data_IF_227432575215
#
_entry.id   IF_227432575215
#
_cell.length_a   1.000
_cell.length_b   1.000
_cell.length_c   1.000
_cell.angle_alpha   90.00
_cell.angle_beta   90.00
_cell.angle_gamma   90.00
#
_symmetry.space_group_name_H-M   'P 1'
#
loop_
_entity.id
_entity.type
_entity.pdbx_description
1 polymer ?
#
# COMPACT_ATOMS: atom_id res chain seq x y z
N UNK A 1 -15.87 74.64 20.31
CA UNK A 1 -14.48 73.76 20.13
C UNK A 1 -14.25 73.03 21.03
N UNK A 2 -14.27 71.58 21.28
CA UNK A 2 -13.54 70.42 21.89
C UNK A 2 -14.31 69.07 20.92
N UNK A 3 -12.65 68.51 20.47
CA UNK A 3 -12.83 67.15 19.61
C UNK A 3 -13.00 66.22 20.68
N UNK A 4 -13.78 64.94 20.43
CA UNK A 4 -13.24 64.06 21.14
C UNK A 4 -13.19 62.75 20.09
N UNK A 5 -11.75 62.46 21.00
CA UNK A 5 -11.17 61.27 19.77
C UNK A 5 -11.70 59.57 20.32
N UNK A 6 -11.56 59.28 19.13
CA UNK A 6 -12.08 57.62 19.42
C UNK A 6 -11.33 56.91 19.46
N UNK A 7 -10.93 56.47 21.02
CA UNK A 7 -10.29 54.76 20.79
C UNK A 7 -10.59 53.76 20.49
N UNK A 8 -9.55 53.08 19.82
CA UNK A 8 -9.99 51.88 18.92
C UNK A 8 -9.90 50.76 20.47
N UNK A 9 -10.65 49.78 20.05
CA UNK A 9 -10.96 48.51 21.22
C UNK A 9 -9.90 47.95 21.24
N UNK A 10 -9.03 47.95 22.22
CA UNK A 10 -7.65 46.83 22.40
C UNK A 10 -7.89 45.27 22.62
N UNK A 11 -7.21 45.29 21.49
CA UNK A 11 -6.90 43.62 21.73
C UNK A 11 -6.80 42.77 23.27
N UNK A 12 -7.22 41.77 23.18
CA UNK A 12 -7.51 41.16 24.62
C UNK A 12 -5.92 40.34 24.62
N UNK A 13 -5.57 40.63 26.53
CA UNK A 13 -4.05 40.17 26.48
C UNK A 13 -4.36 38.36 26.80
N UNK A 14 -3.10 37.81 26.55
CA UNK A 14 -2.80 36.67 26.86
C UNK A 14 -3.09 35.72 28.17
N UNK A 15 -3.90 36.51 28.90
CA UNK A 15 -4.20 36.38 30.55
C UNK A 15 -5.64 35.98 30.00
N UNK A 16 -6.58 36.33 29.31
CA UNK A 16 -7.90 36.53 28.87
C UNK A 16 -8.47 35.17 28.04
N UNK A 17 -7.43 34.89 27.32
CA UNK A 17 -7.71 33.91 26.54
C UNK A 17 -7.34 32.28 27.19
N UNK A 18 -7.09 32.57 28.68
CA UNK A 18 -6.81 31.17 29.47
C UNK A 18 -8.14 30.21 30.09
N UNK A 19 -9.04 31.19 29.45
CA UNK A 19 -9.98 30.85 30.62
C UNK A 19 -11.53 29.83 30.21
N UNK A 20 -11.51 29.69 28.98
CA UNK A 20 -12.22 29.16 28.12
C UNK A 20 -11.47 28.01 27.45
N UNK A 21 -11.96 26.84 28.02
CA UNK A 21 -11.08 25.32 28.33
C UNK A 21 -11.92 24.41 29.31
N UNK A 22 -12.97 24.61 29.14
CA UNK A 22 -14.39 24.18 30.29
C UNK A 22 -15.83 23.49 29.80
N UNK A 23 -15.96 23.44 28.22
CA UNK A 23 -17.03 22.90 28.30
C UNK A 23 -17.37 22.65 26.59
N UNK A 24 -16.49 21.52 26.45
CA UNK A 24 -16.66 20.56 25.65
C UNK A 24 -16.20 19.13 25.91
N UNK A 25 -16.33 18.60 26.88
CA UNK A 25 -16.00 17.61 26.89
C UNK A 25 -17.21 16.27 27.48
N UNK A 26 -18.65 16.76 27.84
CA UNK A 26 -19.60 15.79 28.73
C UNK A 26 -20.31 15.13 27.49
N UNK A 27 -20.06 15.44 26.33
CA UNK A 27 -20.70 14.69 24.99
C UNK A 27 -20.62 13.41 24.30
N UNK A 28 -19.16 12.85 24.72
CA UNK A 28 -18.41 12.06 24.78
C UNK A 28 -18.87 10.49 25.81
N UNK A 29 -18.69 11.23 27.14
CA UNK A 29 -18.46 10.41 28.54
C UNK A 29 -20.01 9.58 28.54
N UNK A 30 -21.16 10.40 27.93
CA UNK A 30 -22.48 9.39 27.72
C UNK A 30 -22.79 8.59 26.60
N UNK A 31 -21.27 8.23 25.48
CA UNK A 31 -21.65 7.68 24.31
C UNK A 31 -21.86 5.90 24.48
N UNK A 32 -22.60 5.42 23.93
CA UNK A 32 -22.80 3.72 24.03
C UNK A 32 -20.99 3.70 23.08
N UNK A 33 -20.35 4.25 22.73
CA UNK A 33 -18.84 3.68 22.84
C UNK A 33 -18.14 4.21 23.55
N UNK A 34 -18.30 4.97 24.40
CA UNK A 34 -17.51 5.34 25.91
C UNK A 34 -17.64 4.06 26.85
N UNK A 35 -18.95 3.41 26.78
CA UNK A 35 -19.19 1.65 27.42
C UNK A 35 -18.48 0.64 26.68
N UNK A 36 -18.22 0.68 25.47
CA UNK A 36 -17.26 -0.32 24.65
C UNK A 36 -15.79 0.17 25.03
N UNK A 37 -15.44 1.33 24.88
CA UNK A 37 -14.31 1.59 25.56
C UNK A 37 -13.29 1.59 26.79
N UNK A 38 -14.46 1.03 27.94
CA UNK A 38 -14.02 0.60 28.98
C UNK A 38 -14.26 -0.21 29.41
N UNK A 39 -15.16 -1.18 28.57
CA UNK A 39 -15.28 -2.84 28.20
C UNK A 39 -14.06 -3.79 27.33
N UNK A 40 -13.26 -2.75 26.86
CA UNK A 40 -12.72 -3.53 25.73
C UNK A 40 -10.80 -2.99 26.66
N UNK A 41 -10.35 -4.56 26.27
CA UNK A 41 -8.99 -4.78 26.77
C UNK A 41 -7.92 -3.67 26.63
N UNK A 42 -6.62 -3.62 27.68
CA UNK A 42 -6.17 -2.27 27.25
C UNK A 42 -5.41 -2.27 25.57
N UNK A 43 -5.18 -3.18 25.19
CA UNK A 43 -4.37 -3.14 23.93
C UNK A 43 -5.08 -2.91 22.92
N UNK A 44 -6.49 -3.50 22.23
CA UNK A 44 -7.39 -2.62 21.51
C UNK A 44 -7.24 -0.97 21.98
N UNK A 45 -7.57 -0.76 23.06
CA UNK A 45 -7.68 0.72 23.99
C UNK A 45 -6.72 1.28 23.19
N UNK A 46 -5.51 0.84 23.25
CA UNK A 46 -4.05 2.30 23.15
C UNK A 46 -4.35 2.55 21.81
N UNK A 47 -4.63 1.69 20.61
CA UNK A 47 -4.74 1.98 18.89
C UNK A 47 -5.96 2.98 19.04
N UNK A 48 -6.96 2.20 18.99
CA UNK A 48 -8.43 2.74 19.15
C UNK A 48 -8.63 4.26 19.30
N UNK A 49 -7.73 4.72 20.12
CA UNK A 49 -8.07 6.02 20.70
C UNK A 49 -6.82 6.81 20.28
N UNK A 50 -6.30 6.25 19.59
CA UNK A 50 -4.91 7.09 18.93
C UNK A 50 -5.56 7.49 17.15
N UNK A 51 -6.31 6.79 16.89
CA UNK A 51 -6.98 6.44 15.50
C UNK A 51 -7.41 8.32 14.78
N UNK A 52 -7.62 8.53 16.07
CA UNK A 52 -8.18 10.41 15.34
C UNK A 52 -7.16 11.22 16.30
N UNK A 53 -6.14 10.84 16.77
CA UNK A 53 -5.47 11.48 17.76
C UNK A 53 -3.88 12.00 17.18
N UNK A 54 -3.20 10.81 16.82
CA UNK A 54 -1.76 10.27 16.28
C UNK A 54 -2.00 10.74 15.15
N UNK A 55 -0.55 11.30 14.38
CA UNK A 55 -0.28 11.66 13.49
C UNK A 55 0.49 10.67 12.98
N UNK A 56 0.37 9.19 13.85
CA UNK A 56 1.18 8.14 13.44
C UNK A 56 0.78 7.10 13.17
N UNK A 57 -1.08 7.15 13.00
CA UNK A 57 -1.78 6.39 12.25
C UNK A 57 -2.04 6.57 10.67
N UNK A 58 -1.97 5.24 10.39
CA UNK A 58 -2.34 5.32 9.01
C UNK A 58 -3.78 5.28 8.29
N UNK A 59 -3.72 6.23 7.71
CA UNK A 59 -4.98 6.73 7.43
C UNK A 59 -4.86 5.94 5.99
N UNK A 60 -4.61 5.55 5.71
CA UNK A 60 -4.49 4.97 3.85
C UNK A 60 -4.86 3.63 3.89
N UNK A 61 -4.31 2.58 5.12
CA UNK A 61 -4.06 1.42 4.70
C UNK A 61 -4.21 0.53 5.96
N UNK A 62 -5.01 1.88 7.01
CA UNK A 62 -5.33 1.43 8.40
C UNK A 62 -6.89 1.61 8.46
N UNK A 63 -7.09 1.50 10.01
CA UNK A 63 -8.53 1.24 10.29
C UNK A 63 -9.21 3.06 10.39
N UNK A 64 -10.43 3.21 9.79
CA UNK A 64 -10.96 4.29 9.59
C UNK A 64 -12.82 3.88 10.21
N UNK A 65 -12.90 5.08 11.43
CA UNK A 65 -13.79 4.97 12.31
C UNK A 65 -15.06 6.00 10.98
N UNK A 66 -15.93 4.92 11.23
CA UNK A 66 -17.66 5.73 10.80
C UNK A 66 -18.25 5.72 11.85
N UNK A 67 -18.57 7.31 11.39
CA UNK A 67 -18.95 7.94 12.50
C UNK A 67 -20.99 7.94 12.31
N UNK A 68 -21.04 7.52 11.34
CA UNK A 68 -22.49 7.32 11.08
C UNK A 68 -23.24 6.24 11.60
N UNK A 69 -22.22 4.82 11.12
CA UNK A 69 -22.49 3.92 11.71
C UNK A 69 -22.36 3.14 13.39
N UNK A 70 -21.18 4.21 13.89
CA UNK A 70 -20.55 3.99 15.21
C UNK A 70 -19.48 2.62 14.94
N UNK A 71 -18.89 2.90 14.19
CA UNK A 71 -17.98 1.36 13.84
C UNK A 71 -16.63 1.85 13.02
N UNK A 72 -15.68 0.89 13.70
CA UNK A 72 -14.12 0.86 12.71
C UNK A 72 -14.83 -0.27 11.30
N UNK A 73 -14.09 0.48 10.35
CA UNK A 73 -13.69 -0.54 9.27
C UNK A 73 -12.42 -0.61 8.52
N UNK A 74 -11.83 -1.40 7.83
CA UNK A 74 -10.94 -1.86 7.40
C UNK A 74 -11.10 -2.01 5.91
N UNK A 75 -11.15 -1.66 5.27
CA UNK A 75 -11.16 -1.76 3.46
C UNK A 75 -12.87 -1.82 3.68
N UNK A 76 -13.21 -2.59 2.90
CA UNK A 76 -14.39 -3.46 2.71
C UNK A 76 -15.30 -3.71 3.98
N UNK A 77 -14.61 -4.11 4.60
CA UNK A 77 -15.19 -4.97 6.09
C UNK A 77 -15.06 -4.11 7.00
N UNK A 78 -15.97 -4.72 8.23
CA UNK A 78 -16.36 -4.11 9.75
C UNK A 78 -15.24 -4.66 10.64
N UNK A 79 -14.72 -4.29 11.55
CA UNK A 79 -13.47 -4.49 11.69
C UNK A 79 -14.44 -4.09 14.03
N UNK A 80 -14.45 -5.31 14.51
CA UNK A 80 -14.73 -5.24 16.33
C UNK A 80 -13.41 -5.98 16.68
N UNK A 81 -13.98 -5.85 18.31
CA UNK A 81 -12.70 -5.87 19.31
C UNK A 81 -13.31 -6.96 20.30
N UNK A 82 -12.58 -8.08 20.28
CA UNK A 82 -13.39 -8.94 21.66
C UNK A 82 -12.30 -9.42 22.53
N UNK A 83 -11.95 -8.62 23.70
CA UNK A 83 -11.06 -9.20 24.82
C UNK A 83 -9.14 -8.25 23.91
N UNK A 84 -8.32 -8.79 23.82
CA UNK A 84 -7.32 -8.47 23.20
C UNK A 84 -7.08 -8.71 21.28
N UNK A 85 -8.27 -9.42 21.20
CA UNK A 85 -8.30 -10.19 19.19
C UNK A 85 -9.27 -9.02 18.79
N UNK A 86 -8.69 -9.59 17.82
CA UNK A 86 -9.62 -8.57 16.32
C UNK A 86 -10.16 -9.69 15.90
N UNK A 87 -11.86 -9.22 15.22
CA UNK A 87 -12.65 -9.91 14.39
C UNK A 87 -12.95 -8.91 13.37
N UNK A 88 -12.86 -9.74 12.29
CA UNK A 88 -13.15 -9.54 10.72
C UNK A 88 -13.34 -10.45 10.18
N UNK A 89 -14.82 -9.54 8.86
CA UNK A 89 -15.55 -10.88 8.62
C UNK A 89 -15.99 -12.67 9.26
N UNK A 90 -16.06 -12.15 10.36
CA UNK A 90 -16.31 -13.20 11.43
C UNK A 90 -15.38 -13.87 11.66
N UNK A 91 -13.69 -13.54 11.15
CA UNK A 91 -12.91 -14.27 11.29
C UNK A 91 -11.83 -13.79 13.00
N UNK A 92 -11.72 -14.69 13.46
CA UNK A 92 -10.52 -14.18 14.50
C UNK A 92 -9.61 -14.21 15.07
N UNK A 93 -8.59 -13.03 14.71
CA UNK A 93 -7.07 -12.83 14.57
C UNK A 93 -6.48 -12.83 16.10
N UNK A 94 -5.62 -13.29 16.50
CA UNK A 94 -5.04 -13.31 17.89
C UNK A 94 -4.59 -11.99 18.17
N UNK A 95 -5.19 -11.40 18.91
CA UNK A 95 -4.53 -9.64 19.48
C UNK A 95 -2.93 -9.85 19.74
N UNK A 96 -2.12 -8.97 18.98
CA UNK A 96 -0.38 -8.67 19.18
C UNK A 96 -0.32 -7.50 19.33
N UNK A 97 1.12 -6.99 20.70
CA UNK A 97 1.47 -5.73 19.39
C UNK A 97 1.68 -5.33 18.11
N UNK A 98 2.33 -6.54 17.71
CA UNK A 98 3.12 -6.85 16.56
C UNK A 98 1.53 -5.89 14.89
N UNK A 99 1.02 -6.87 15.56
CA UNK A 99 -0.25 -7.05 14.47
C UNK A 99 -1.18 -5.59 14.70
N UNK A 100 -0.96 -5.29 15.76
CA UNK A 100 -1.79 -3.73 16.05
C UNK A 100 -1.11 -3.10 15.46
N UNK A 101 0.35 -2.95 15.32
CA UNK A 101 1.32 -1.63 15.15
C UNK A 101 1.05 -1.90 13.26
N UNK A 102 1.08 -3.24 12.86
CA UNK A 102 0.91 -3.57 11.29
C UNK A 102 -0.30 -2.72 10.68
N UNK A 103 -1.31 -3.40 11.39
CA UNK A 103 -2.92 -2.79 11.24
C UNK A 103 -3.25 -1.15 11.30
N UNK A 104 -2.42 -0.61 12.31
CA UNK A 104 -3.12 1.26 12.81
C UNK A 104 -1.50 2.12 12.34
N UNK A 105 -0.89 1.94 12.35
CA UNK A 105 0.38 2.49 12.67
C UNK A 105 0.99 2.89 10.77
N UNK A 106 1.64 3.80 10.20
CA UNK A 106 1.97 4.41 8.98
C UNK A 106 3.47 3.59 9.07
N UNK A 107 4.47 3.58 10.20
CA UNK A 107 5.30 3.17 10.28
C UNK A 107 5.95 2.17 11.63
N UNK A 108 4.85 0.92 11.05
CA UNK A 108 5.27 -0.15 12.40
C UNK A 108 6.88 -0.75 12.13
N UNK A 109 6.88 -0.58 13.83
CA UNK A 109 8.42 -1.25 13.78
C UNK A 109 8.45 -2.49 14.61
N UNK A 110 7.77 -2.77 15.66
CA UNK A 110 7.66 -3.70 16.54
C UNK A 110 6.48 -5.03 16.31
N UNK A 111 7.03 -5.79 15.17
CA UNK A 111 6.44 -7.29 14.69
C UNK A 111 7.13 -8.00 14.32
N UNK A 112 6.60 -9.42 14.59
CA UNK A 112 7.72 -10.51 14.10
C UNK A 112 6.80 -11.37 12.71
N UNK A 113 7.42 -12.39 12.28
CA UNK A 113 6.82 -12.98 11.16
C UNK A 113 5.44 -13.70 11.13
N UNK A 114 5.07 -13.97 12.40
CA UNK A 114 3.58 -14.57 12.41
C UNK A 114 2.58 -13.68 12.63
N UNK A 115 2.90 -12.16 13.05
CA UNK A 115 2.32 -11.08 13.12
C UNK A 115 2.10 -10.81 11.33
N UNK A 116 3.50 -10.54 10.65
CA UNK A 116 3.04 -10.40 9.18
C UNK A 116 2.42 -11.45 8.36
N UNK A 117 2.49 -12.91 8.74
CA UNK A 117 1.17 -13.63 8.21
C UNK A 117 -0.09 -14.07 8.72
N UNK A 118 -0.55 -13.15 10.09
CA UNK A 118 -1.96 -13.09 10.23
C UNK A 118 -2.86 -11.47 9.69
N UNK A 119 -1.60 -10.59 9.81
CA UNK A 119 -1.69 -9.31 8.83
C UNK A 119 -1.76 -9.62 7.07
N UNK A 120 -1.09 -10.61 6.64
CA UNK A 120 -1.60 -10.85 5.51
C UNK A 120 -2.91 -11.48 4.95
N UNK A 121 -2.99 -12.53 5.75
CA UNK A 121 -4.58 -12.73 5.87
C UNK A 121 -5.56 -11.45 6.15
N UNK A 122 -5.55 -10.80 7.22
CA UNK A 122 -6.26 -9.34 7.03
C UNK A 122 -6.60 -8.58 5.89
N UNK A 123 -5.07 -8.12 5.35
CA UNK A 123 -5.14 -7.36 4.21
C UNK A 123 -6.32 -8.30 2.58
N UNK A 124 -5.61 -10.06 2.87
CA UNK A 124 -6.77 -10.38 1.84
C UNK A 124 -8.32 -10.43 2.08
N UNK A 125 -8.42 -10.83 3.32
CA UNK A 125 -10.27 -10.26 4.19
C UNK A 125 -11.17 -9.04 4.11
N UNK A 126 -10.06 -8.30 3.84
CA UNK A 126 -10.65 -6.55 3.55
C UNK A 126 -10.22 -5.87 1.98
N UNK A 127 -9.44 -6.57 1.76
CA UNK A 127 -9.13 -6.34 0.23
C UNK A 127 -8.38 -4.56 0.23
N UNK A 128 -8.03 -4.24 1.67
CA UNK A 128 -7.45 -3.01 1.53
C UNK A 128 -6.68 -2.23 0.64
N UNK A 129 -6.08 -3.36 0.33
CA UNK A 129 -4.65 -3.34 -1.15
C UNK A 129 -4.94 -3.31 -2.14
N UNK A 130 -6.44 -2.85 -2.32
CA UNK A 130 -6.74 -3.12 -3.67
C UNK A 130 -7.46 -2.05 -4.34
N UNK A 131 -7.88 -1.47 -5.49
CA UNK A 131 -8.67 -0.66 -5.75
C UNK A 131 -10.03 -0.40 -5.45
N UNK A 132 -11.05 0.38 -4.53
CA UNK A 132 -12.72 -0.01 -4.53
C UNK A 132 -12.71 -0.99 -3.52
N UNK A 133 -11.58 -1.83 -2.88
CA UNK A 133 -11.80 -2.78 -2.27
C UNK A 133 -12.29 -4.35 -3.01
N UNK A 134 -12.51 -4.18 -4.27
CA UNK A 134 -12.91 -5.27 -5.09
C UNK A 134 -11.79 -6.15 -5.00
N UNK A 135 -12.30 -7.47 -5.40
CA UNK A 135 -11.74 -8.76 -5.61
C UNK A 135 -11.40 -8.76 -7.20
N UNK A 136 -10.33 -8.99 -7.17
CA UNK A 136 -9.67 -8.84 -8.79
C UNK A 136 -9.11 -7.69 -8.83
N UNK A 137 -9.31 -6.18 -8.49
CA UNK A 137 -9.26 -5.08 -9.22
C UNK A 137 -7.77 -4.87 -8.70
N UNK A 138 -7.12 -3.96 -9.42
CA UNK A 138 -5.85 -3.77 -9.22
C UNK A 138 -5.24 -3.68 -7.91
N UNK A 139 -3.66 -3.81 -7.60
CA UNK A 139 -3.34 -3.06 -6.55
C UNK A 139 -3.18 -1.60 -6.46
N UNK A 140 -3.57 -1.03 -5.32
CA UNK A 140 -3.68 0.35 -4.88
C UNK A 140 -1.97 1.39 -5.33
N UNK A 141 -1.84 1.62 -6.00
CA UNK A 141 -0.29 2.09 -5.96
C UNK A 141 -0.11 3.27 -4.77
N UNK A 142 0.65 2.70 -4.10
CA UNK A 142 1.01 4.01 -2.97
C UNK A 142 3.19 4.27 -2.95
N UNK A 143 3.35 5.49 -2.49
CA UNK A 143 4.54 6.02 -2.21
C UNK A 143 4.93 5.30 -0.56
N UNK A 144 3.84 5.36 -0.29
CA UNK A 144 4.52 4.71 1.68
C UNK A 144 4.87 3.69 1.84
N UNK A 145 5.87 4.05 3.06
CA UNK A 145 7.10 3.22 2.86
C UNK A 145 6.86 1.57 3.36
N UNK A 146 5.46 1.74 4.59
CA UNK A 146 4.25 0.37 4.98
C UNK A 146 4.16 0.09 3.64
N UNK A 147 3.24 0.52 2.56
CA UNK A 147 3.12 -0.27 1.12
C UNK A 147 4.22 -0.65 0.40
N UNK A 148 5.46 0.25 0.54
CA UNK A 148 6.37 -0.15 -0.55
C UNK A 148 6.98 -1.84 0.08
N UNK A 149 7.35 -1.58 1.46
CA UNK A 149 8.34 -2.42 2.47
C UNK A 149 7.43 -3.42 2.79
N UNK A 150 5.89 -3.31 3.00
CA UNK A 150 5.19 -4.52 4.16
C UNK A 150 3.93 -5.07 3.13
N UNK A 151 2.76 -4.08 2.48
CA UNK A 151 1.59 -4.42 2.33
C UNK A 151 2.20 -5.34 1.08
N UNK A 152 2.80 -4.35 -0.25
CA UNK A 152 2.89 -4.73 -1.60
C UNK A 152 3.78 -6.18 -1.23
N UNK A 153 5.22 -6.15 -0.95
CA UNK A 153 5.68 -7.83 -0.73
C UNK A 153 4.30 -8.99 -0.32
N UNK A 154 4.02 -8.63 0.82
CA UNK A 154 2.97 -9.43 1.51
C UNK A 154 1.69 -9.57 0.17
N UNK A 155 1.49 -9.41 -0.63
CA UNK A 155 0.24 -9.34 -1.49
C UNK A 155 0.62 -9.41 -2.84
N UNK A 156 2.01 -9.33 -3.32
CA UNK A 156 2.70 -9.67 -4.46
C UNK A 156 3.04 -10.64 -4.64
N UNK A 157 2.98 -11.84 -3.50
CA UNK A 157 3.60 -12.59 -3.30
C UNK A 157 2.74 -14.18 -4.24
N UNK A 158 1.55 -13.61 -4.96
CA UNK A 158 1.15 -14.02 -5.91
C UNK A 158 0.08 -13.26 -7.34
N UNK A 159 1.01 -12.08 -7.31
CA UNK A 159 1.37 -11.20 -8.24
C UNK A 159 2.50 -10.86 -8.85
N UNK A 160 3.40 -11.39 -8.70
CA UNK A 160 4.81 -10.88 -9.38
C UNK A 160 4.75 -10.91 -10.42
N UNK A 161 4.52 -9.61 -10.86
CA UNK A 161 4.52 -8.82 -12.01
C UNK A 161 6.36 -8.38 -11.04
N UNK A 162 7.49 -9.58 -11.00
CA UNK A 162 8.71 -9.45 -11.42
C UNK A 162 8.20 -9.23 -12.91
N UNK A 163 8.60 -8.20 -13.98
CA UNK A 163 8.76 -8.37 -15.42
C UNK A 163 9.63 -9.66 -15.72
N UNK A 164 9.01 -10.85 -16.22
CA UNK A 164 9.43 -12.12 -16.60
C UNK A 164 10.58 -11.76 -17.13
N UNK A 165 11.61 -10.89 -17.28
CA UNK A 165 12.88 -11.86 -18.16
C UNK A 165 13.13 -13.50 -17.67
N UNK A 166 12.08 -13.88 -18.34
CA UNK A 166 13.10 -15.26 -18.41
C UNK A 166 14.28 -15.18 -19.44
N UNK A 167 15.62 -15.22 -18.00
CA UNK A 167 16.83 -14.92 -18.80
C UNK A 167 16.63 -16.50 -18.75
N UNK A 168 16.37 -16.84 -20.41
CA UNK A 168 16.86 -18.60 -20.93
C UNK A 168 17.77 -18.95 -20.16
N UNK A 169 17.91 -19.84 -19.45
CA UNK A 169 19.02 -21.29 -18.97
C UNK A 169 19.51 -22.32 -19.79
N UNK A 170 19.06 -21.78 -21.15
CA UNK A 170 19.46 -22.60 -22.05
C UNK A 170 21.02 -21.63 -22.60
N UNK A 171 22.16 -22.38 -22.61
CA UNK A 171 23.16 -22.08 -22.64
C UNK A 171 23.27 -21.24 -24.31
N UNK A 172 24.06 -20.29 -24.44
CA UNK A 172 24.01 -19.51 -25.88
C UNK A 172 24.05 -21.17 -27.08
N UNK A 173 23.54 -21.06 -27.73
CA UNK A 173 24.01 -22.15 -28.99
C UNK A 173 24.32 -20.78 -29.47
N UNK A 174 25.60 -21.38 -29.72
CA UNK A 174 26.58 -21.01 -30.91
C UNK A 174 26.18 -21.56 -32.15
N UNK A 175 25.78 -21.28 -33.16
CA UNK A 175 25.16 -22.02 -34.70
C UNK A 175 26.24 -21.26 -35.19
N UNK A 176 27.49 -21.99 -35.69
CA UNK A 176 28.62 -21.89 -36.59
C UNK A 176 27.89 -21.45 -38.14
N UNK A 177 27.56 -20.33 -38.74
CA UNK A 177 27.14 -20.56 -39.92
C UNK A 177 28.44 -20.43 -40.75
N UNK A 178 28.24 -21.48 -41.65
CA UNK A 178 29.84 -21.17 -42.78
C UNK A 178 29.51 -20.43 -44.05
N UNK A 179 27.81 -20.28 -44.14
CA UNK A 179 27.97 -19.90 -45.53
C UNK A 179 26.84 -18.08 -45.49
N UNK A 180 27.05 -17.20 -45.72
CA UNK A 180 26.74 -16.03 -45.62
C UNK A 180 25.29 -15.96 -46.77
N UNK A 181 24.76 -16.64 -47.36
CA UNK A 181 23.54 -16.71 -47.86
C UNK A 181 22.31 -17.51 -46.79
N UNK A 182 22.77 -18.40 -46.29
CA UNK A 182 22.03 -18.72 -44.94
C UNK A 182 22.03 -17.94 -44.05
N UNK A 183 22.48 -16.48 -43.80
CA UNK A 183 22.14 -15.81 -42.74
C UNK A 183 21.28 -14.65 -43.46
N UNK A 184 21.60 -14.56 -44.67
CA UNK A 184 20.49 -13.50 -45.57
C UNK A 184 19.39 -13.96 -45.38
N UNK A 185 19.19 -15.71 -45.48
CA UNK A 185 17.89 -15.99 -45.49
C UNK A 185 17.25 -16.32 -43.93
N UNK A 186 18.07 -16.44 -43.30
CA UNK A 186 17.88 -16.53 -41.63
C UNK A 186 16.85 -14.91 -41.28
N UNK A 187 17.71 -13.85 -41.52
CA UNK A 187 17.54 -12.71 -41.39
C UNK A 187 16.22 -12.02 -42.08
N UNK A 188 16.36 -12.73 -43.21
CA UNK A 188 14.76 -12.46 -43.82
C UNK A 188 13.21 -12.85 -43.10
N UNK A 189 13.59 -14.69 -43.00
CA UNK A 189 12.62 -14.88 -42.16
C UNK A 189 12.34 -14.21 -40.62
N UNK A 190 13.42 -13.68 -40.30
CA UNK A 190 13.23 -12.85 -38.70
C UNK A 190 12.28 -11.49 -38.97
N UNK A 191 12.91 -10.50 -40.09
CA UNK A 191 12.39 -9.83 -40.46
C UNK A 191 10.78 -9.89 -40.97
N UNK A 192 10.34 -11.12 -41.42
CA UNK A 192 9.37 -11.53 -41.65
C UNK A 192 7.94 -11.99 -40.54
N UNK A 193 8.62 -12.43 -39.47
CA UNK A 193 7.91 -12.45 -38.19
C UNK A 193 8.22 -11.11 -37.40
N UNK A 194 8.94 -10.18 -37.40
CA UNK A 194 8.51 -9.09 -36.75
C UNK A 194 8.05 -8.30 -37.33
N UNK A 195 7.82 -8.18 -38.75
CA UNK A 195 6.29 -7.71 -39.86
C UNK A 195 5.37 -8.24 -39.16
N UNK A 196 5.23 -9.32 -38.91
CA UNK A 196 3.91 -10.12 -38.52
C UNK A 196 3.68 -9.97 -37.33
N UNK A 197 4.18 -9.35 -36.23
CA UNK A 197 3.91 -8.55 -34.95
C UNK A 197 4.92 -9.14 -33.99
N UNK A 198 6.15 -10.09 -33.85
CA UNK A 198 6.66 -11.16 -33.21
C UNK A 198 8.23 -10.19 -32.53
N UNK A 199 8.23 -9.15 -31.63
CA UNK A 199 9.24 -9.30 -31.18
C UNK A 199 10.38 -9.56 -30.47
N UNK A 200 9.82 -10.69 -30.48
CA UNK A 200 11.47 -12.26 -29.53
C UNK A 200 12.73 -12.24 -30.56
N UNK A 201 12.43 -11.34 -31.17
CA UNK A 201 13.92 -12.07 -32.55
C UNK A 201 14.74 -11.00 -32.40
N UNK A 202 14.74 -9.66 -32.03
CA UNK A 202 15.71 -7.96 -32.11
C UNK A 202 17.02 -8.42 -32.20
N UNK A 203 17.19 -9.67 -31.04
CA UNK A 203 18.72 -9.81 -30.70
C UNK A 203 19.16 -10.56 -31.60
N UNK A 204 18.79 -11.35 -32.34
CA UNK A 204 19.47 -12.54 -33.39
C UNK A 204 19.33 -11.72 -34.65
N UNK A 205 18.45 -10.72 -34.93
CA UNK A 205 18.18 -9.85 -35.81
C UNK A 205 19.70 -9.31 -35.91
N UNK A 206 20.61 -8.08 -35.03
CA UNK A 206 21.28 -7.50 -34.55
C UNK A 206 22.67 -8.53 -34.39
N UNK A 207 22.63 -9.75 -34.13
CA UNK A 207 23.64 -10.43 -33.94
C UNK A 207 24.32 -10.74 -35.38
N UNK A 208 23.34 -11.41 -36.45
CA UNK A 208 22.84 -11.25 -37.89
C UNK A 208 23.48 -10.20 -38.51
N UNK A 209 22.91 -8.95 -38.76
CA UNK A 209 23.40 -7.87 -38.84
C UNK A 209 24.96 -7.26 -38.55
N UNK A 210 25.43 -7.64 -37.64
CA UNK A 210 26.74 -7.51 -37.13
C UNK A 210 27.27 -8.74 -37.97
N UNK A 211 27.37 -9.59 -38.06
CA UNK A 211 28.27 -10.72 -39.12
C UNK A 211 28.22 -10.20 -40.39
N UNK A 212 27.20 -9.72 -40.65
CA UNK A 212 27.19 -9.66 -42.17
C UNK A 212 27.58 -8.18 -42.38
N UNK A 213 28.11 -7.64 -41.17
CA UNK A 213 28.61 -6.04 -41.43
C UNK A 213 30.13 -6.43 -41.55
N UNK A 214 30.69 -7.55 -40.73
CA UNK A 214 32.14 -7.75 -40.78
C UNK A 214 32.60 -8.88 -41.84
N UNK A 215 31.78 -9.55 -42.37
CA UNK A 215 31.24 -9.78 -43.73
C UNK A 215 31.73 -8.92 -44.68
N UNK A 216 31.50 -7.85 -44.68
CA UNK A 216 31.14 -6.52 -45.60
C UNK A 216 30.17 -6.91 -46.83
N UNK A 217 29.34 -7.44 -45.96
CA UNK A 217 28.07 -7.69 -46.93
C UNK A 217 27.17 -6.24 -47.06
N UNK A 218 26.85 -5.83 -45.95
CA UNK A 218 26.19 -4.34 -45.55
C UNK A 218 26.73 -3.55 -44.94
N UNK A 219 26.40 -2.12 -44.86
CA UNK A 219 27.29 -0.81 -44.20
C UNK A 219 26.44 -0.60 -43.12
#
# INVERSE_FOLDING_TARGET
>A
MKFIKREAPGTPTKQQLLGASGEQDDAYQNSPLSDYFQASHELPRRYIRSVKTSPDNDNTFGPIYDKVNNRYTLGKETIDFVGADIIINSKKFKGTEGLYELIFKTQPTNYNAEDEAEYRKILLETQVHRRNFDEGAHLRSSKSSKYLKIIKPLVSGEISGKGHMIVSDKPFQYVYWDNINELVHRLRLLIASQNAGNTSHNNEIMSIIEELREAGVVE
#
